data_IF_672658209279
#
_entry.id   IF_672658209279
#
_cell.length_a   1.000
_cell.length_b   1.000
_cell.length_c   1.000
_cell.angle_alpha   90.00
_cell.angle_beta   90.00
_cell.angle_gamma   90.00
#
_symmetry.space_group_name_H-M   'P 1'
#
loop_
_entity.id
_entity.type
_entity.pdbx_description
1 polymer ?
#
# COMPACT_ATOMS: atom_id res chain seq x y z
N UNK A 1 -9.90 -44.96 7.95
CA UNK A 1 -8.77 -45.03 6.43
C UNK A 1 -7.75 -43.97 6.47
N UNK A 2 -6.71 -44.07 6.69
CA UNK A 2 -5.37 -43.52 6.76
C UNK A 2 -4.98 -43.32 5.07
N UNK A 3 -5.72 -42.15 4.77
CA UNK A 3 -4.99 -41.87 3.09
C UNK A 3 -3.97 -41.41 3.60
N UNK A 4 -2.83 -41.54 2.16
CA UNK A 4 -1.11 -41.24 2.35
C UNK A 4 -1.46 -39.91 2.03
N UNK A 5 -0.89 -38.60 2.99
CA UNK A 5 -0.49 -37.16 3.16
C UNK A 5 0.19 -36.47 1.79
N UNK A 6 0.72 -37.44 1.02
CA UNK A 6 1.74 -37.26 0.03
C UNK A 6 1.05 -37.16 -1.17
N UNK A 7 0.24 -37.79 -1.45
CA UNK A 7 -0.57 -37.50 -2.94
C UNK A 7 -1.49 -36.42 -3.10
N UNK A 8 -2.12 -36.38 -1.64
CA UNK A 8 -3.41 -34.80 -1.64
C UNK A 8 -2.50 -33.42 -1.84
N UNK A 9 -0.99 -33.43 -1.55
CA UNK A 9 -0.56 -32.32 -1.76
C UNK A 9 0.01 -31.69 -2.91
N UNK A 10 -0.27 -32.91 -3.78
CA UNK A 10 -0.01 -32.38 -5.31
C UNK A 10 -0.80 -31.69 -5.44
N UNK A 11 -1.80 -32.33 -5.55
CA UNK A 11 -3.18 -32.17 -6.15
C UNK A 11 -3.84 -31.10 -5.28
N UNK A 12 -3.75 -30.52 -4.20
CA UNK A 12 -3.54 -28.87 -3.33
C UNK A 12 -3.13 -27.75 -3.88
N UNK A 13 -1.88 -28.45 -4.27
CA UNK A 13 -1.11 -26.92 -4.96
C UNK A 13 -1.73 -26.70 -6.39
N UNK A 14 -1.67 -27.74 -6.98
CA UNK A 14 -2.71 -27.71 -8.30
C UNK A 14 -3.73 -26.32 -8.19
N UNK A 15 -4.63 -26.63 -7.25
CA UNK A 15 -5.71 -26.27 -6.86
C UNK A 15 -5.51 -24.59 -6.48
N UNK A 16 -4.55 -24.41 -6.00
CA UNK A 16 -4.36 -23.29 -5.66
C UNK A 16 -3.57 -22.67 -6.33
N UNK A 17 -2.81 -23.35 -7.46
CA UNK A 17 -1.91 -22.42 -8.35
C UNK A 17 -3.05 -22.43 -9.52
N UNK A 18 -4.07 -22.69 -9.49
CA UNK A 18 -5.41 -22.67 -10.69
C UNK A 18 -6.22 -21.28 -10.11
N UNK A 19 -6.47 -21.31 -8.65
CA UNK A 19 -7.48 -20.54 -7.66
C UNK A 19 -7.01 -19.41 -8.04
N UNK A 20 -5.43 -19.22 -7.22
CA UNK A 20 -4.83 -17.79 -7.48
C UNK A 20 -4.96 -17.08 -8.79
N UNK A 21 -5.19 -17.26 -9.78
CA UNK A 21 -5.27 -16.21 -10.63
C UNK A 21 -6.63 -15.83 -11.34
N UNK A 22 -7.71 -16.95 -10.92
CA UNK A 22 -9.31 -16.68 -11.07
C UNK A 22 -9.91 -16.03 -9.73
N UNK A 23 -9.21 -16.10 -8.41
CA UNK A 23 -9.55 -15.37 -8.02
C UNK A 23 -9.41 -13.30 -8.09
N UNK A 24 -7.99 -13.39 -8.69
CA UNK A 24 -7.70 -12.26 -8.42
C UNK A 24 -8.58 -11.44 -10.13
N UNK A 25 -8.69 -12.28 -11.04
CA UNK A 25 -8.91 -12.17 -12.24
C UNK A 25 -10.74 -11.72 -11.99
N UNK A 26 -11.58 -12.33 -11.03
CA UNK A 26 -12.83 -12.21 -10.53
C UNK A 26 -12.75 -11.22 -9.88
N UNK A 27 -11.78 -10.90 -9.11
CA UNK A 27 -11.60 -9.85 -7.65
C UNK A 27 -11.60 -7.97 -8.38
N UNK A 28 -10.89 -8.29 -9.74
CA UNK A 28 -10.66 -6.47 -10.63
C UNK A 28 -12.38 -6.81 -11.20
N UNK A 29 -12.78 -7.62 -11.71
CA UNK A 29 -13.69 -7.66 -12.66
C UNK A 29 -15.20 -7.13 -11.39
N UNK A 30 -15.17 -7.48 -10.51
CA UNK A 30 -16.01 -6.86 -9.41
C UNK A 30 -16.15 -5.40 -8.88
N UNK A 31 -14.85 -5.44 -8.68
CA UNK A 31 -13.97 -4.18 -8.68
C UNK A 31 -14.32 -3.17 -9.47
N UNK A 32 -14.07 -3.27 -10.81
CA UNK A 32 -14.38 -2.44 -11.44
C UNK A 32 -15.98 -1.98 -11.60
N UNK A 33 -17.13 -3.30 -11.17
CA UNK A 33 -18.33 -3.15 -11.40
C UNK A 33 -18.70 -2.38 -10.49
N UNK A 34 -18.16 -2.36 -9.19
CA UNK A 34 -18.27 -1.63 -7.50
C UNK A 34 -17.87 -0.15 -7.90
N UNK A 35 -16.69 0.25 -8.89
CA UNK A 35 -16.31 1.33 -8.75
C UNK A 35 -17.34 2.27 -9.66
N UNK A 36 -17.35 1.43 -10.50
CA UNK A 36 -18.57 2.21 -11.88
C UNK A 36 -19.98 2.55 -11.14
N UNK A 37 -20.34 1.64 -9.88
CA UNK A 37 -21.85 2.06 -8.85
C UNK A 37 -21.17 3.13 -8.14
N UNK A 38 -20.37 3.36 -7.51
CA UNK A 38 -19.66 4.37 -7.05
C UNK A 38 -19.34 5.53 -7.60
N UNK A 39 -19.66 5.91 -9.19
CA UNK A 39 -19.66 7.27 -10.38
C UNK A 39 -21.16 7.90 -9.97
N UNK A 40 -21.92 6.81 -9.88
CA UNK A 40 -23.64 7.06 -10.44
C UNK A 40 -24.24 7.81 -8.92
N UNK A 41 -23.57 6.67 -7.72
CA UNK A 41 -24.30 7.57 -6.36
C UNK A 41 -24.04 8.79 -6.14
N UNK A 42 -23.30 9.04 -6.08
CA UNK A 42 -23.13 10.38 -5.30
C UNK A 42 -24.04 11.52 -5.97
N UNK A 43 -25.25 12.30 -5.21
CA UNK A 43 -26.09 13.34 -5.78
C UNK A 43 -24.93 14.38 -5.49
N UNK A 44 -25.05 15.22 -7.07
CA UNK A 44 -24.19 16.68 -6.54
C UNK A 44 -24.84 17.66 -5.80
N UNK A 45 -26.19 17.12 -4.71
CA UNK A 45 -26.78 18.47 -4.53
C UNK A 45 -26.37 18.32 -2.91
N UNK A 46 -25.62 17.62 -2.32
CA UNK A 46 -25.56 17.66 -1.06
C UNK A 46 -24.34 18.66 -0.78
N UNK A 47 -24.55 19.34 0.95
CA UNK A 47 -23.35 20.24 1.78
C UNK A 47 -22.16 19.24 1.88
N UNK A 48 -22.33 18.19 2.22
CA UNK A 48 -21.28 16.93 2.99
C UNK A 48 -20.95 16.10 1.89
N UNK A 49 -20.62 16.36 0.71
CA UNK A 49 -20.53 15.11 -0.61
C UNK A 49 -19.18 14.36 -0.38
N UNK A 50 -18.09 14.65 0.28
CA UNK A 50 -16.80 14.77 0.91
C UNK A 50 -16.77 13.13 1.97
N UNK A 51 -17.66 13.60 2.68
CA UNK A 51 -17.99 12.76 3.54
C UNK A 51 -19.34 11.55 3.13
N UNK A 52 -19.81 11.86 2.06
CA UNK A 52 -20.84 10.77 1.60
C UNK A 52 -20.14 10.08 0.77
N UNK A 53 -19.03 10.62 0.30
CA UNK A 53 -18.46 9.64 -0.67
C UNK A 53 -17.63 8.66 0.07
N UNK A 54 -16.96 8.92 1.16
CA UNK A 54 -16.07 8.42 1.82
C UNK A 54 -16.50 7.71 2.67
N UNK A 55 -17.87 7.51 3.18
CA UNK A 55 -18.85 6.94 3.91
C UNK A 55 -18.94 5.39 3.35
N UNK A 56 -19.48 5.90 1.70
CA UNK A 56 -19.66 4.76 0.51
C UNK A 56 -18.85 3.72 0.18
N UNK A 57 -17.67 4.65 0.15
CA UNK A 57 -16.58 3.54 0.17
C UNK A 57 -16.33 2.99 1.35
N UNK A 58 -16.18 3.22 1.99
CA UNK A 58 -15.73 2.38 3.70
C UNK A 58 -16.53 1.12 3.67
N UNK A 59 -18.00 1.48 3.71
CA UNK A 59 -19.43 0.91 4.01
C UNK A 59 -19.45 -0.01 3.23
N UNK A 60 -19.14 0.10 1.29
CA UNK A 60 -19.04 -0.89 0.17
C UNK A 60 -17.93 -1.55 0.53
N UNK A 61 -16.72 -1.06 1.19
CA UNK A 61 -15.39 -2.02 1.06
C UNK A 61 -15.48 -3.14 2.51
N UNK A 62 -16.14 -2.60 3.02
CA UNK A 62 -16.48 -3.41 4.68
C UNK A 62 -17.23 -4.84 3.75
N UNK A 63 -18.81 -4.22 3.26
CA UNK A 63 -18.91 -5.50 2.59
C UNK A 63 -18.85 -6.55 1.36
N UNK A 64 -18.00 -6.30 0.81
CA UNK A 64 -16.96 -6.92 -0.65
C UNK A 64 -15.99 -7.69 0.98
N UNK A 65 -15.31 -7.07 1.96
CA UNK A 65 -14.17 -7.79 2.60
C UNK A 65 -15.52 -9.15 3.31
N UNK A 66 -16.53 -8.92 4.25
CA UNK A 66 -17.23 -9.71 4.71
C UNK A 66 -18.29 -10.19 3.95
N UNK A 67 -18.43 -10.20 2.84
CA UNK A 67 -18.96 -10.74 1.24
C UNK A 67 -17.93 -11.51 0.91
N UNK A 68 -16.45 -11.51 0.58
CA UNK A 68 -15.84 -12.41 0.21
C UNK A 68 -15.57 -13.69 1.35
N UNK A 69 -15.58 -13.47 2.63
CA UNK A 69 -15.17 -14.50 3.56
C UNK A 69 -15.76 -15.19 3.56
N UNK A 70 -17.46 -14.41 3.65
CA UNK A 70 -18.70 -15.40 3.42
C UNK A 70 -18.47 -16.47 2.04
N UNK A 71 -18.03 -16.21 1.44
CA UNK A 71 -17.86 -16.87 -0.12
C UNK A 71 -16.89 -17.74 0.42
N UNK A 72 -15.93 -17.85 1.62
CA UNK A 72 -14.48 -18.42 1.19
C UNK A 72 -13.55 -18.13 0.40
N UNK A 73 -13.43 -17.18 -0.06
CA UNK A 73 -12.62 -16.27 -1.26
C UNK A 73 -12.01 -15.28 -1.13
N UNK A 74 -11.20 -15.07 0.37
CA UNK A 74 -10.78 -13.89 0.90
C UNK A 74 -9.67 -13.12 -0.18
N UNK A 75 -9.13 -13.58 -1.06
CA UNK A 75 -7.83 -12.72 -1.69
C UNK A 75 -9.25 -12.05 -2.74
N UNK A 76 -10.42 -12.81 -3.00
CA UNK A 76 -10.63 -11.82 -3.93
C UNK A 76 -11.80 -10.77 -3.27
N UNK A 77 -12.35 -10.27 -2.15
CA UNK A 77 -12.40 -9.28 -1.50
C UNK A 77 -11.52 -8.04 -1.25
N UNK A 78 -10.30 -8.67 -1.01
CA UNK A 78 -9.55 -7.26 -0.94
C UNK A 78 -8.78 -7.10 -2.06
N UNK A 79 -8.75 -7.93 -3.18
CA UNK A 79 -8.58 -7.33 -4.99
C UNK A 79 -9.71 -6.38 -5.37
N UNK A 80 -10.93 -6.41 -5.06
CA UNK A 80 -12.04 -5.73 -5.35
C UNK A 80 -12.40 -4.47 -5.01
N UNK A 81 -12.14 -4.36 -2.82
CA UNK A 81 -11.79 -3.21 -2.37
C UNK A 81 -10.64 -2.22 -3.39
N UNK A 82 -9.37 -2.86 -3.85
CA UNK A 82 -8.49 -1.92 -3.87
C UNK A 82 -8.76 -1.57 -5.90
N UNK A 83 -9.27 -2.69 -5.79
CA UNK A 83 -9.84 -2.09 -7.76
C UNK A 83 -10.73 -0.95 -7.24
N UNK A 84 -11.42 -1.41 -7.21
CA UNK A 84 -12.86 -0.50 -6.77
C UNK A 84 -12.51 0.88 -6.25
N UNK A 85 -11.67 1.46 -5.32
CA UNK A 85 -11.18 2.38 -4.82
C UNK A 85 -10.13 3.29 -6.17
N UNK A 86 -8.99 2.52 -6.68
CA UNK A 86 -9.31 3.21 -7.99
C UNK A 86 -9.69 3.64 -8.63
N UNK A 87 -11.22 2.59 -9.67
CA UNK A 87 -12.01 2.97 -10.35
C UNK A 87 -12.84 4.28 -9.58
N UNK A 88 -13.20 4.32 -8.37
CA UNK A 88 -14.41 5.65 -7.63
C UNK A 88 -13.07 6.60 -8.07
N UNK A 89 -11.57 6.45 -7.67
CA UNK A 89 -10.96 7.75 -7.50
C UNK A 89 -10.63 8.59 -8.58
N UNK A 90 -10.82 8.00 -10.02
CA UNK A 90 -10.23 8.14 -11.25
C UNK A 90 -11.63 9.43 -11.36
N UNK A 91 -13.13 9.03 -11.15
CA UNK A 91 -14.00 9.85 -11.38
C UNK A 91 -14.14 10.79 -10.84
N UNK A 92 -13.66 10.63 -9.37
CA UNK A 92 -14.07 12.09 -8.36
C UNK A 92 -12.73 12.73 -9.01
N UNK A 93 -11.67 12.35 -9.41
CA UNK A 93 -10.95 13.36 -9.78
C UNK A 93 -10.86 14.20 -10.79
N UNK A 94 -11.95 13.55 -11.69
CA UNK A 94 -12.24 14.59 -12.96
C UNK A 94 -13.47 15.44 -12.61
N UNK A 95 -14.11 15.63 -11.70
CA UNK A 95 -15.23 16.72 -10.89
C UNK A 95 -14.54 17.79 -10.75
N UNK A 96 -13.38 17.96 -9.96
CA UNK A 96 -12.70 18.97 -9.26
C UNK A 96 -11.60 19.43 -9.74
N UNK A 97 -11.41 19.59 -11.22
CA UNK A 97 -10.06 19.85 -11.71
C UNK A 97 -8.99 20.77 -11.33
N UNK A 98 -9.64 21.96 -10.60
CA UNK A 98 -9.08 22.71 -10.13
C UNK A 98 -8.37 22.65 -8.95
N UNK A 99 -9.01 21.66 -7.88
CA UNK A 99 -8.11 20.84 -7.01
C UNK A 99 -7.05 21.03 -7.38
N UNK A 100 -6.52 19.78 -9.11
CA UNK A 100 -5.20 19.48 -8.75
C UNK A 100 -4.67 20.20 -9.79
N UNK A 101 -4.62 20.90 -10.85
CA UNK A 101 -4.22 22.23 -11.52
C UNK A 101 -3.22 22.92 -10.43
N UNK A 102 -3.97 23.55 -9.07
CA UNK A 102 -2.72 23.98 -8.10
C UNK A 102 -1.73 22.97 -7.67
N UNK A 103 -2.63 21.62 -7.48
CA UNK A 103 -1.05 20.62 -7.21
C UNK A 103 -0.05 20.54 -8.35
N UNK A 104 -0.23 20.95 -9.35
CA UNK A 104 0.92 21.16 -10.73
C UNK A 104 1.44 21.84 -10.43
N UNK A 105 0.90 23.50 -9.44
CA UNK A 105 1.92 24.30 -9.38
C UNK A 105 2.61 23.79 -8.19
N UNK A 106 4.04 23.20 -8.28
CA UNK A 106 5.05 23.04 -7.50
C UNK A 106 5.06 24.33 -7.10
N UNK A 107 4.52 25.24 -6.00
CA UNK A 107 5.53 26.25 -5.55
C UNK A 107 6.11 25.82 -4.19
N UNK A 108 7.80 26.63 -4.92
CA UNK A 108 8.61 25.88 -3.89
C UNK A 108 8.68 27.25 -2.94
N UNK A 109 7.30 27.68 -1.93
CA UNK A 109 7.49 28.26 -0.76
C UNK A 109 8.26 27.50 0.46
N UNK A 110 9.23 27.81 1.19
CA UNK A 110 10.85 27.02 1.52
C UNK A 110 9.81 26.48 2.59
N UNK A 111 10.46 24.99 2.84
CA UNK A 111 9.81 23.93 3.84
C UNK A 111 8.65 22.85 3.49
N UNK A 112 7.46 23.27 2.83
CA UNK A 112 6.24 22.81 2.76
C UNK A 112 5.90 22.39 1.93
N UNK A 113 6.37 21.00 1.18
CA UNK A 113 5.42 20.07 0.17
C UNK A 113 3.84 20.43 0.25
N UNK A 114 3.65 21.27 -0.52
CA UNK A 114 1.81 20.58 -0.37
C UNK A 114 1.25 20.04 -0.56
N UNK A 115 0.88 19.08 -0.68
CA UNK A 115 -0.20 17.91 -1.50
C UNK A 115 -1.61 18.38 -1.34
N UNK A 116 -1.70 19.58 -2.84
CA UNK A 116 -3.05 19.80 -2.24
C UNK A 116 -4.01 18.20 -2.71
N UNK A 117 -4.50 18.16 -1.46
CA UNK A 117 -5.21 17.06 -1.48
C UNK A 117 -6.82 17.13 -1.78
N UNK A 118 -7.66 16.43 -2.13
CA UNK A 118 -9.35 16.41 -2.60
C UNK A 118 -9.69 16.12 -0.62
N UNK A 119 -10.91 16.61 -0.89
CA UNK A 119 -11.81 16.68 0.32
C UNK A 119 -11.60 15.36 0.93
N UNK A 120 -11.71 14.63 0.29
CA UNK A 120 -12.44 13.07 0.50
C UNK A 120 -10.86 12.30 1.07
N UNK A 121 -10.04 12.44 0.64
CA UNK A 121 -8.08 12.31 1.11
C UNK A 121 -8.33 12.42 2.26
N UNK A 122 -9.09 14.13 2.62
CA UNK A 122 -8.23 14.20 4.04
C UNK A 122 -9.12 14.02 5.25
N UNK A 123 -10.03 13.65 4.83
CA UNK A 123 -11.30 12.78 5.44
C UNK A 123 -10.87 11.61 6.23
N UNK A 124 -10.58 10.99 4.86
CA UNK A 124 -9.79 9.51 5.08
C UNK A 124 -8.44 9.34 5.47
N UNK A 125 -8.00 10.97 5.54
CA UNK A 125 -6.39 10.53 6.65
C UNK A 125 -6.63 10.76 7.71
N UNK A 126 -7.55 11.71 8.10
CA UNK A 126 -7.90 12.30 9.41
C UNK A 126 -8.50 10.42 10.06
N UNK A 127 -9.28 9.77 9.26
CA UNK A 127 -9.60 8.75 9.82
C UNK A 127 -8.19 8.00 9.89
N UNK A 128 -7.51 7.73 9.22
CA UNK A 128 -6.31 6.77 9.56
C UNK A 128 -5.65 7.18 10.44
N UNK A 129 -5.04 8.55 10.72
CA UNK A 129 -4.02 8.94 11.76
C UNK A 129 -4.71 8.82 13.30
N UNK A 130 -6.01 8.85 12.87
CA UNK A 130 -6.29 9.13 14.32
C UNK A 130 -7.09 8.24 15.10
N UNK A 131 -7.98 6.92 13.90
CA UNK A 131 -8.36 5.64 14.93
C UNK A 131 -7.72 4.38 14.03
N UNK A 132 -7.54 4.42 12.63
CA UNK A 132 -6.71 3.21 12.17
C UNK A 132 -5.50 2.92 12.52
N UNK A 133 -4.79 4.25 12.38
CA UNK A 133 -3.26 3.59 13.15
C UNK A 133 -2.97 3.05 13.98
N UNK A 134 -3.42 4.07 15.32
CA UNK A 134 -3.25 3.21 16.81
C UNK A 134 -4.08 2.15 16.93
N UNK A 135 -4.99 1.98 16.42
CA UNK A 135 -5.82 0.90 16.60
C UNK A 135 -4.48 -0.59 16.00
N UNK A 136 -4.16 -0.09 14.59
CA UNK A 136 -3.63 -1.56 14.48
C UNK A 136 -2.03 -1.44 14.89
N UNK A 137 -1.07 -0.69 15.42
CA UNK A 137 -0.27 -0.59 16.51
C UNK A 137 -0.87 -1.24 17.90
N UNK A 138 -1.65 -1.06 18.35
CA UNK A 138 -2.55 -1.22 19.70
C UNK A 138 -2.95 -3.14 19.50
N UNK A 139 -3.23 -3.55 18.15
CA UNK A 139 -3.27 -4.79 18.15
C UNK A 139 -2.38 -5.85 17.77
N UNK A 140 -1.13 -5.37 17.90
CA UNK A 140 0.07 -5.99 17.14
C UNK A 140 0.61 -6.06 18.16
N UNK A 141 0.60 -4.72 19.34
CA UNK A 141 0.82 -5.02 20.50
C UNK A 141 0.41 -6.02 21.49
N UNK A 142 -1.15 -6.44 21.48
CA UNK A 142 -1.74 -6.98 22.36
C UNK A 142 -1.72 -8.09 22.04
N UNK A 143 -1.16 -8.73 20.26
CA UNK A 143 -0.68 -9.88 19.89
C UNK A 143 0.67 -10.39 20.48
N UNK A 144 1.27 -9.70 21.12
CA UNK A 144 3.06 -10.15 21.36
C UNK A 144 2.78 -10.56 22.63
N UNK A 145 2.37 -11.28 23.17
CA UNK A 145 3.24 -12.26 24.62
C UNK A 145 4.14 -12.43 25.04
N UNK A 146 4.82 -11.61 25.52
CA UNK A 146 6.39 -11.33 26.29
C UNK A 146 6.68 -12.77 26.83
N UNK A 147 6.00 -13.01 27.40
CA UNK A 147 6.05 -14.36 28.62
C UNK A 147 6.39 -15.85 27.38
N UNK A 148 6.24 -16.37 26.24
CA UNK A 148 6.09 -17.21 25.20
C UNK A 148 7.69 -17.03 24.24
N UNK A 149 8.55 -15.83 24.89
CA UNK A 149 9.62 -15.39 24.10
C UNK A 149 11.17 -15.69 24.72
N UNK A 150 11.33 -16.89 24.21
CA UNK A 150 12.89 -17.54 24.37
C UNK A 150 13.67 -16.87 23.65
N UNK A 151 14.98 -16.64 24.40
CA UNK A 151 16.00 -15.68 23.75
C UNK A 151 16.18 -16.80 22.12
N UNK A 152 16.37 -17.93 22.52
CA UNK A 152 16.64 -18.63 20.80
C UNK A 152 15.81 -18.20 20.34
N UNK A 153 14.54 -18.16 20.13
CA UNK A 153 13.46 -17.62 19.23
C UNK A 153 13.63 -16.94 18.97
N UNK A 154 14.10 -15.65 19.37
CA UNK A 154 14.64 -14.22 19.09
C UNK A 154 15.51 -14.05 18.10
N UNK A 155 16.69 -14.90 18.55
CA UNK A 155 17.92 -14.62 17.73
C UNK A 155 17.48 -15.66 16.40
N UNK A 156 16.94 -16.53 16.64
CA UNK A 156 16.43 -17.14 15.10
C UNK A 156 15.48 -16.16 14.06
N UNK A 157 14.71 -15.46 14.73
CA UNK A 157 14.06 -14.33 13.69
C UNK A 157 14.74 -13.26 13.57
N UNK A 158 15.65 -12.76 14.24
CA UNK A 158 16.78 -11.79 14.16
C UNK A 158 17.53 -12.50 12.48
N UNK A 159 17.92 -13.56 12.62
CA UNK A 159 18.98 -13.93 11.80
C UNK A 159 17.70 -13.99 10.07
N UNK A 160 16.80 -15.04 10.40
CA UNK A 160 15.90 -14.97 9.17
C UNK A 160 15.62 -13.55 8.23
N UNK A 161 15.05 -12.37 9.35
CA UNK A 161 15.31 -11.22 8.81
C UNK A 161 16.48 -10.68 8.45
N UNK A 162 17.46 -10.60 8.65
CA UNK A 162 18.73 -10.54 7.94
C UNK A 162 19.22 -11.16 6.97
N UNK A 163 19.02 -12.13 7.19
CA UNK A 163 18.64 -13.49 5.82
C UNK A 163 17.99 -12.90 4.26
N UNK A 164 17.03 -12.59 5.19
CA UNK A 164 15.76 -12.07 3.90
C UNK A 164 16.07 -10.87 3.60
N UNK A 165 16.89 -10.13 4.08
CA UNK A 165 16.91 -8.86 3.84
C UNK A 165 18.47 -8.85 2.72
N UNK A 166 19.76 -9.65 3.18
CA UNK A 166 20.99 -9.82 2.36
C UNK A 166 19.90 -10.58 0.86
N UNK A 167 18.98 -11.45 0.62
CA UNK A 167 18.69 -11.81 -0.57
C UNK A 167 17.45 -11.41 -0.80
N UNK A 168 17.00 -10.16 -0.79
CA UNK A 168 16.52 -9.20 -1.84
C UNK A 168 17.50 -8.32 -1.94
N UNK A 169 18.45 -7.69 -1.27
CA UNK A 169 19.37 -7.07 -2.34
C UNK A 169 20.52 -7.57 -2.98
N UNK A 170 20.39 -8.87 -3.34
CA UNK A 170 20.92 -9.68 -4.27
C UNK A 170 20.13 -9.90 -5.17
N UNK A 171 18.88 -10.04 -4.97
CA UNK A 171 17.90 -10.51 -6.23
C UNK A 171 17.65 -9.05 -7.03
N UNK A 172 17.25 -7.79 -6.06
CA UNK A 172 17.35 -6.60 -6.72
C UNK A 172 18.50 -6.23 -7.47
N UNK A 173 19.48 -6.40 -6.63
CA UNK A 173 20.79 -6.28 -7.94
C UNK A 173 21.00 -6.97 -8.99
N UNK A 174 20.84 -8.34 -9.02
CA UNK A 174 19.74 -9.06 -9.96
C UNK A 174 19.07 -8.53 -11.32
N UNK A 175 18.20 -8.08 -10.43
CA UNK A 175 17.06 -7.38 -11.95
C UNK A 175 17.43 -6.28 -12.46
N UNK A 176 18.35 -5.22 -11.59
CA UNK A 176 19.19 -3.85 -12.07
C UNK A 176 20.25 -4.26 -13.11
N UNK A 177 20.77 -5.68 -12.96
CA UNK A 177 22.20 -6.48 -14.23
C UNK A 177 21.80 -5.92 -15.38
N UNK A 178 20.56 -5.91 -16.28
CA UNK A 178 20.43 -5.35 -17.40
C UNK A 178 20.12 -3.75 -17.41
N UNK A 179 20.40 -2.92 -16.92
CA UNK A 179 19.87 -1.43 -16.18
C UNK A 179 21.59 -0.90 -17.20
N UNK A 180 21.46 0.28 -17.76
CA UNK A 180 22.75 0.84 -17.55
C UNK A 180 23.38 2.29 -16.44
N UNK A 181 22.94 1.47 -15.27
CA UNK A 181 23.31 2.09 -14.22
C UNK A 181 24.35 2.39 -13.58
N UNK A 182 25.20 3.26 -12.60
CA UNK A 182 26.40 2.62 -11.64
C UNK A 182 26.30 1.64 -10.77
N UNK A 183 27.22 1.04 -10.68
CA UNK A 183 27.38 0.03 -9.49
C UNK A 183 26.20 0.60 -8.25
N UNK A 184 26.96 1.52 -7.77
CA UNK A 184 26.98 2.71 -6.46
C UNK A 184 25.81 3.02 -6.32
N UNK A 185 24.42 3.07 -7.53
CA UNK A 185 23.46 3.65 -7.26
C UNK A 185 22.61 2.24 -7.22
N UNK A 186 22.59 1.18 -7.68
CA UNK A 186 21.90 -0.02 -7.85
C UNK A 186 22.24 -0.33 -6.38
N UNK A 187 22.93 -0.66 -5.85
CA UNK A 187 23.18 -0.29 -4.67
C UNK A 187 22.28 0.43 -3.58
N UNK A 188 22.23 1.65 -4.24
CA UNK A 188 21.56 2.75 -3.26
C UNK A 188 20.02 2.34 -3.22
N UNK A 189 19.58 2.11 -4.91
CA UNK A 189 18.28 1.67 -4.73
C UNK A 189 18.07 0.41 -4.36
N UNK A 190 18.42 -0.92 -3.93
CA UNK A 190 18.10 -1.92 -3.45
C UNK A 190 18.55 -1.34 -1.58
N UNK A 191 18.93 -0.50 -1.11
CA UNK A 191 18.70 -0.06 0.22
C UNK A 191 17.81 0.48 0.17
N UNK A 192 17.09 1.20 -0.59
CA UNK A 192 16.05 2.32 -0.35
C UNK A 192 15.02 1.58 -0.05
N UNK A 193 14.67 0.43 0.09
CA UNK A 193 13.41 -0.57 0.19
C UNK A 193 14.08 -1.71 1.51
N UNK A 194 14.96 -1.12 2.45
CA UNK A 194 15.12 -1.52 3.65
C UNK A 194 14.41 -0.72 4.41
N UNK A 195 12.75 -1.77 4.52
CA UNK A 195 11.45 -1.33 5.16
C UNK A 195 11.32 -0.13 5.89
N UNK A 196 10.31 0.70 5.51
CA UNK A 196 9.79 2.04 6.33
C UNK A 196 9.17 0.98 7.43
N UNK A 197 9.76 0.67 8.57
CA UNK A 197 9.24 -0.01 9.60
C UNK A 197 9.06 0.67 10.76
N UNK A 198 7.83 1.20 11.25
CA UNK A 198 7.77 1.71 12.20
C UNK A 198 7.93 3.04 12.57
N UNK A 199 7.00 4.05 12.89
CA UNK A 199 7.42 5.68 13.30
C UNK A 199 8.52 5.86 12.21
N UNK A 200 8.13 6.91 11.15
CA UNK A 200 8.11 8.09 11.39
C UNK A 200 7.62 9.38 12.53
N UNK A 201 8.14 9.11 13.56
CA UNK A 201 7.30 9.72 14.31
C UNK A 201 7.51 11.60 13.32
N UNK A 202 5.98 12.16 13.30
CA UNK A 202 6.08 13.14 12.93
C UNK A 202 6.96 14.41 13.38
N UNK A 203 7.99 14.86 12.75
CA UNK A 203 8.02 15.27 11.30
C UNK A 203 9.12 14.59 10.63
N UNK A 204 8.97 13.75 9.49
CA UNK A 204 10.08 13.29 8.85
C UNK A 204 9.52 13.54 7.11
N UNK A 205 8.46 13.32 7.13
CA UNK A 205 8.19 13.14 5.61
C UNK A 205 8.50 14.12 4.53
N UNK A 206 8.43 15.69 5.29
CA UNK A 206 9.47 16.52 4.74
C UNK A 206 11.06 16.22 4.63
N UNK A 207 11.73 15.55 6.02
CA UNK A 207 13.45 15.64 5.72
C UNK A 207 13.82 14.38 4.84
N UNK A 208 12.76 13.37 4.20
CA UNK A 208 13.20 12.69 3.26
C UNK A 208 13.51 12.52 2.27
N UNK A 209 12.10 13.66 1.78
CA UNK A 209 12.06 14.64 0.13
C UNK A 209 13.01 15.54 0.40
N UNK A 210 13.76 16.18 1.46
CA UNK A 210 14.50 17.47 1.05
C UNK A 210 16.03 16.92 1.36
N UNK A 211 16.71 15.09 1.83
CA UNK A 211 17.23 14.54 1.76
C UNK A 211 17.67 14.21 -0.16
N UNK A 212 16.14 13.60 -0.48
CA UNK A 212 16.43 13.44 -1.71
C UNK A 212 16.67 14.32 -2.61
N UNK A 213 15.85 15.88 -2.58
CA UNK A 213 16.19 16.80 -3.52
C UNK A 213 17.39 17.62 -3.10
N UNK A 214 18.41 17.33 -1.91
CA UNK A 214 19.41 17.92 -1.85
C UNK A 214 20.70 16.90 -2.40
N UNK A 215 20.48 16.09 -2.13
CA UNK A 215 21.08 14.87 -3.00
C UNK A 215 20.99 15.25 -5.03
N UNK A 216 19.89 15.19 -5.50
CA UNK A 216 19.27 16.09 -6.54
C UNK A 216 20.41 17.41 -7.52
N UNK A 217 20.34 18.12 -5.73
CA UNK A 217 20.59 19.34 -6.21
C UNK A 217 22.09 19.40 -6.31
N UNK A 218 23.12 18.74 -5.34
CA UNK A 218 24.49 18.03 -5.47
C UNK A 218 24.99 17.54 -6.34
N UNK A 219 24.04 16.86 -7.09
CA UNK A 219 24.22 16.25 -8.55
C UNK A 219 24.56 17.27 -9.96
N UNK A 220 23.57 18.24 -9.68
CA UNK A 220 23.63 19.10 -11.20
C UNK A 220 24.97 19.85 -10.98
N UNK A 221 25.06 20.84 -9.81
CA UNK A 221 26.59 21.45 -9.08
C UNK A 221 28.07 20.35 -9.81
N UNK A 222 27.94 19.07 -9.89
CA UNK A 222 29.08 18.20 -9.88
C UNK A 222 29.25 17.96 -11.78
N UNK A 223 27.86 17.93 -12.25
CA UNK A 223 28.42 17.59 -13.93
C UNK A 223 27.80 19.46 -14.83
N UNK A 224 28.26 20.14 -13.87
CA UNK A 224 28.29 21.85 -14.23
C UNK A 224 29.96 22.05 -14.18
N UNK A 225 30.93 21.50 -14.10
CA UNK A 225 32.23 21.81 -14.45
C UNK A 225 32.93 20.49 -14.49
#
# INVERSE_FOLDING_TARGET
>A
MITNPSSNVWHELMVVFIQAPVEWTAGVMVGIFFGLILWVVPSNESQHLALERVCLVLVGSMTFMFGAEALKVNSMGVVTVITGAIVASLRWKSYNPESYLTAAHFELNEWEVKLHQSKEEKVLKLLWDYMVEPLIFGMIGFMFGLDKVTLSMTLWGLFIILFALVIRTVVTYMTLSNSELNKKFKLFVALSWLTKGASTARPGAHQWIIITIKLRGIFQLQFMF
#
